data_IF_984424673863
#
_entry.id   IF_984424673863
#
_cell.length_a   1.000
_cell.length_b   1.000
_cell.length_c   1.000
_cell.angle_alpha   90.00
_cell.angle_beta   90.00
_cell.angle_gamma   90.00
#
_symmetry.space_group_name_H-M   'P 1'
#
loop_
_entity.id
_entity.type
_entity.pdbx_description
1 polymer ?
#
# COMPACT_ATOMS: atom_id res chain seq x y z
N UNK A 1 2.79 8.26 -10.01
CA UNK A 1 3.25 8.23 -8.23
C UNK A 1 2.69 9.47 -7.79
N UNK A 2 1.53 9.54 -6.70
CA UNK A 2 1.47 10.59 -5.55
C UNK A 2 2.11 10.39 -4.17
N UNK A 3 2.73 11.07 -3.56
CA UNK A 3 3.04 11.14 -1.81
C UNK A 3 2.27 11.82 -1.32
N UNK A 4 1.53 11.48 -0.36
CA UNK A 4 0.46 12.00 0.66
C UNK A 4 1.16 12.38 1.69
N UNK A 5 2.30 13.57 2.41
CA UNK A 5 2.92 13.71 3.35
C UNK A 5 2.42 14.06 4.42
N UNK A 6 1.44 14.80 4.66
CA UNK A 6 0.57 15.58 5.47
C UNK A 6 0.53 14.41 6.84
N UNK A 7 0.11 13.42 6.62
CA UNK A 7 -0.13 12.35 7.86
C UNK A 7 1.20 11.96 8.20
N UNK A 8 2.26 12.23 8.06
CA UNK A 8 3.77 11.64 8.13
C UNK A 8 3.87 12.96 9.18
N UNK A 9 3.67 14.26 8.71
CA UNK A 9 3.86 15.64 9.15
C UNK A 9 3.44 15.83 10.62
N UNK A 10 1.50 15.29 10.22
CA UNK A 10 1.32 15.21 12.19
C UNK A 10 1.59 14.56 13.11
N UNK A 11 1.97 13.10 12.47
CA UNK A 11 2.57 12.06 13.23
C UNK A 11 3.70 12.57 14.22
N UNK A 12 5.04 13.47 13.43
CA UNK A 12 5.79 13.75 14.05
C UNK A 12 5.56 15.21 15.15
N UNK A 13 4.34 16.18 14.52
CA UNK A 13 4.21 17.42 15.30
C UNK A 13 3.43 16.74 17.02
N UNK A 14 2.41 15.68 16.78
CA UNK A 14 1.18 15.52 17.17
C UNK A 14 1.59 14.37 18.08
N UNK A 15 2.00 13.59 17.53
CA UNK A 15 1.73 11.75 17.99
C UNK A 15 0.56 11.09 16.70
N UNK A 16 0.89 9.97 16.59
CA UNK A 16 -0.20 9.16 16.09
C UNK A 16 -1.52 8.87 16.84
N UNK A 17 -1.69 9.26 18.05
CA UNK A 17 -2.73 8.66 19.23
C UNK A 17 -3.15 10.47 18.77
N UNK A 18 -3.02 10.79 18.38
CA UNK A 18 -3.59 12.73 18.85
C UNK A 18 -4.72 12.83 17.77
N UNK A 19 -5.57 14.02 17.68
CA UNK A 19 -6.87 13.87 17.04
C UNK A 19 -6.44 15.08 15.86
N UNK A 20 -5.09 15.61 15.75
CA UNK A 20 -4.61 15.95 14.51
C UNK A 20 -3.93 14.85 13.55
N UNK A 21 -3.76 14.12 13.88
CA UNK A 21 -3.05 12.77 13.01
C UNK A 21 -4.89 12.39 12.65
N UNK A 22 -5.54 12.14 13.03
CA UNK A 22 -6.82 11.66 12.45
C UNK A 22 -7.43 12.63 11.59
N UNK A 23 -7.31 13.90 11.96
CA UNK A 23 -7.78 14.75 10.76
C UNK A 23 -6.97 14.81 9.66
N UNK A 24 -5.76 14.60 9.73
CA UNK A 24 -4.81 14.31 8.48
C UNK A 24 -5.10 13.28 7.61
N UNK A 25 -5.29 12.22 8.54
CA UNK A 25 -5.91 11.36 7.59
C UNK A 25 -7.34 10.84 7.02
N UNK A 26 -8.09 12.20 7.31
CA UNK A 26 -9.67 12.35 6.89
C UNK A 26 -9.20 13.35 5.53
N UNK A 27 -8.19 14.09 6.12
CA UNK A 27 -7.73 15.02 4.50
C UNK A 27 -7.52 14.53 3.31
N UNK A 28 -6.40 13.31 4.24
CA UNK A 28 -5.61 12.45 2.45
C UNK A 28 -6.93 11.83 2.57
N UNK A 29 -7.54 10.94 3.05
CA UNK A 29 -8.79 10.06 2.63
C UNK A 29 -9.44 11.21 1.26
N UNK A 30 -9.84 12.51 1.44
CA UNK A 30 -10.76 13.44 1.03
C UNK A 30 -9.77 13.70 -0.35
N UNK A 31 -8.59 13.69 -0.24
CA UNK A 31 -7.68 13.94 -1.47
C UNK A 31 -7.32 12.91 -2.52
N UNK A 32 -7.31 11.77 -1.85
CA UNK A 32 -7.36 10.23 -2.51
C UNK A 32 -8.98 9.89 -3.62
N UNK A 33 -9.95 10.57 -2.60
CA UNK A 33 -11.26 10.53 -3.23
C UNK A 33 -11.03 11.46 -4.23
N UNK A 34 -10.46 12.58 -4.49
CA UNK A 34 -10.33 13.20 -5.87
C UNK A 34 -9.35 13.00 -7.01
N UNK A 35 -8.33 12.01 -6.40
CA UNK A 35 -7.37 11.65 -7.22
C UNK A 35 -8.17 10.35 -7.88
N UNK A 36 -9.13 9.58 -7.91
CA UNK A 36 -10.08 8.47 -8.09
C UNK A 36 -11.07 9.01 -9.05
N UNK A 37 -11.73 10.00 -8.26
CA UNK A 37 -12.59 10.96 -9.58
C UNK A 37 -11.92 11.09 -10.67
N UNK A 38 -10.68 12.28 -10.26
CA UNK A 38 -10.60 12.12 -12.18
C UNK A 38 -9.52 11.46 -12.80
N UNK A 39 -9.29 10.34 -12.39
CA UNK A 39 -8.88 9.02 -12.99
C UNK A 39 -10.22 8.52 -13.79
N UNK A 40 -11.48 8.27 -12.75
CA UNK A 40 -12.69 8.05 -13.60
C UNK A 40 -13.50 8.69 -14.61
N UNK A 41 -13.40 10.14 -14.16
CA UNK A 41 -13.37 10.99 -15.22
C UNK A 41 -12.86 11.38 -16.44
N UNK A 42 -12.04 10.49 -16.85
CA UNK A 42 -11.03 10.33 -18.31
C UNK A 42 -11.99 10.08 -19.08
N UNK A 43 -12.20 10.75 -20.49
CA UNK A 43 -12.79 9.86 -21.41
C UNK A 43 -12.04 8.47 -21.68
N UNK A 44 -11.38 8.65 -21.38
CA UNK A 44 -10.83 7.01 -22.23
C UNK A 44 -10.84 6.20 -21.04
N UNK A 45 -11.22 6.66 -19.97
CA UNK A 45 -11.19 5.51 -18.88
C UNK A 45 -12.10 3.93 -19.52
N UNK A 46 -12.83 3.81 -19.78
CA UNK A 46 -13.19 2.61 -20.36
C UNK A 46 -12.70 2.05 -21.00
N UNK A 47 -11.40 2.16 -21.72
CA UNK A 47 -10.56 1.56 -22.31
C UNK A 47 -9.39 1.73 -21.98
N UNK A 48 -9.09 1.89 -20.66
CA UNK A 48 -7.51 1.66 -19.65
C UNK A 48 -7.97 0.92 -18.76
N UNK A 49 -6.88 0.21 -18.92
CA UNK A 49 -6.39 -1.33 -17.37
C UNK A 49 -5.69 -0.26 -16.35
N UNK A 50 -6.28 0.39 -15.43
CA UNK A 50 -6.10 0.71 -14.04
C UNK A 50 -5.65 -0.33 -13.07
N UNK A 51 -4.58 0.03 -12.48
CA UNK A 51 -4.23 -0.88 -10.97
C UNK A 51 -4.15 0.49 -10.32
N UNK A 52 -4.81 0.56 -9.22
CA UNK A 52 -4.81 1.27 -7.96
C UNK A 52 -4.23 0.74 -7.22
N UNK A 53 -2.47 1.17 -6.21
CA UNK A 53 -2.22 0.65 -4.81
C UNK A 53 -1.96 1.74 -4.38
N UNK A 54 -2.41 1.98 -2.82
CA UNK A 54 -2.44 2.79 -2.14
C UNK A 54 -1.74 2.18 -0.76
N UNK A 55 -0.81 2.64 -0.52
CA UNK A 55 0.30 2.27 0.84
C UNK A 55 0.95 3.05 1.60
N UNK A 56 1.53 2.42 2.78
CA UNK A 56 1.90 3.71 3.22
C UNK A 56 3.60 2.65 3.31
N UNK A 57 5.08 4.06 3.64
CA UNK A 57 6.57 3.27 3.70
C UNK A 57 6.61 3.17 5.22
N UNK A 58 6.35 3.68 6.21
CA UNK A 58 6.05 2.91 7.43
C UNK A 58 4.40 3.54 8.18
N UNK A 59 4.86 3.17 9.86
CA UNK A 59 3.59 3.49 10.46
C UNK A 59 4.62 5.24 11.71
N UNK A 60 3.93 4.97 12.58
CA UNK A 60 3.80 6.17 13.54
C UNK A 60 4.09 5.45 15.05
N UNK A 61 4.95 6.10 16.11
CA UNK A 61 4.36 5.55 17.32
C UNK A 61 3.58 5.92 18.06
N UNK A 62 2.51 6.15 19.41
CA UNK A 62 1.68 6.54 19.21
C UNK A 62 1.57 8.25 20.10
N UNK A 63 3.21 8.28 20.34
CA UNK A 63 3.58 9.38 20.77
C UNK A 63 4.22 10.32 19.98
N UNK A 64 4.32 9.81 18.81
CA UNK A 64 5.07 10.39 17.61
C UNK A 64 6.53 9.85 17.14
N UNK A 65 7.20 10.03 15.67
CA UNK A 65 8.31 9.56 15.21
C UNK A 65 8.13 7.89 14.59
N UNK A 66 9.27 7.36 14.06
CA UNK A 66 9.57 6.41 13.08
C UNK A 66 10.71 6.26 13.10
N UNK A 67 10.99 5.09 12.34
CA UNK A 67 12.51 4.26 12.65
C UNK A 67 12.92 3.56 12.92
N UNK A 68 12.55 2.94 14.65
CA UNK A 68 12.51 1.85 15.08
C UNK A 68 12.37 0.42 14.43
N UNK A 69 12.17 -0.45 15.47
CA UNK A 69 11.56 -1.66 14.85
C UNK A 69 10.30 -1.73 15.89
N UNK A 70 10.24 -1.00 16.10
CA UNK A 70 8.67 -1.55 16.94
C UNK A 70 7.30 -1.92 16.08
N UNK A 71 6.24 -2.94 16.45
CA UNK A 71 5.35 -3.17 15.01
C UNK A 71 4.51 -1.62 15.07
N UNK A 72 3.96 -0.87 15.74
CA UNK A 72 3.94 0.65 15.38
C UNK A 72 4.07 1.49 13.74
N UNK A 73 5.68 0.77 13.83
CA UNK A 73 6.61 2.02 13.24
C UNK A 73 6.80 0.85 11.69
N UNK A 74 7.38 -0.41 11.71
CA UNK A 74 6.83 -1.49 10.83
C UNK A 74 5.71 -1.52 10.32
N UNK A 75 4.25 -1.43 11.06
CA UNK A 75 3.45 -1.93 10.37
C UNK A 75 3.12 -1.17 9.43
N UNK A 76 2.72 -1.03 7.90
CA UNK A 76 2.19 -1.14 6.60
C UNK A 76 0.87 -1.17 6.41
N UNK A 77 0.01 -1.00 5.54
CA UNK A 77 -1.02 -1.60 4.89
C UNK A 77 -0.56 -1.27 3.28
N UNK A 78 -2.11 -2.80 2.80
CA UNK A 78 -1.54 -2.19 1.47
C UNK A 78 -2.88 -2.44 0.78
N UNK A 79 -3.63 -1.41 -0.05
CA UNK A 79 -4.84 -1.53 -0.46
C UNK A 79 -4.63 -1.91 -1.58
N UNK A 80 -5.38 -2.49 -2.96
CA UNK A 80 -5.48 -2.31 -4.16
C UNK A 80 -6.77 -2.32 -5.16
N UNK A 81 -6.89 -2.29 -5.88
CA UNK A 81 -8.10 -1.97 -6.95
C UNK A 81 -7.42 -1.79 -8.26
N UNK A 82 -8.73 -2.59 -8.87
CA UNK A 82 -8.05 -3.33 -10.52
C UNK A 82 -6.84 -4.34 -10.57
N UNK A 83 -6.75 -4.44 -11.67
CA UNK A 83 -5.30 -5.42 -12.53
C UNK A 83 -5.78 -6.35 -12.05
N UNK A 84 -6.88 -6.86 -12.16
CA UNK A 84 -8.01 -8.38 -12.23
C UNK A 84 -7.43 -9.07 -11.38
N UNK A 85 -7.53 -8.17 -10.07
CA UNK A 85 -7.36 -8.31 -8.46
C UNK A 85 -8.74 -8.65 -7.60
N UNK A 86 -9.03 -9.96 -7.24
CA UNK A 86 -10.42 -9.82 -6.58
C UNK A 86 -10.53 -9.08 -5.08
N UNK A 87 -11.90 -8.39 -5.55
CA UNK A 87 -12.60 -7.42 -4.53
C UNK A 87 -12.68 -8.41 -3.42
N UNK A 88 -12.91 -7.35 -2.59
CA UNK A 88 -13.34 -7.78 -1.18
C UNK A 88 -12.33 -9.16 -0.52
N UNK A 89 -11.33 -9.58 -1.42
CA UNK A 89 -10.07 -10.62 -0.87
C UNK A 89 -9.34 -9.65 0.46
N UNK A 90 -9.12 -10.21 1.56
CA UNK A 90 -7.79 -9.77 2.79
C UNK A 90 -7.06 -10.78 2.96
N UNK A 91 -5.70 -10.32 2.51
CA UNK A 91 -4.17 -11.41 2.29
C UNK A 91 -3.29 -10.57 3.17
N UNK A 92 -2.76 -11.52 3.99
CA UNK A 92 -1.59 -11.61 5.49
C UNK A 92 -0.19 -11.93 4.58
N UNK A 93 0.14 -12.40 3.25
CA UNK A 93 1.18 -12.78 2.45
C UNK A 93 1.66 -12.02 1.36
N UNK A 94 1.14 -10.26 2.15
CA UNK A 94 1.92 -9.61 1.29
C UNK A 94 3.11 -8.71 1.96
N UNK A 95 3.83 -8.41 1.01
CA UNK A 95 4.95 -7.63 1.63
C UNK A 95 5.33 -6.36 0.79
N UNK A 96 5.94 -5.22 1.25
CA UNK A 96 6.24 -4.46 1.11
C UNK A 96 7.35 -4.25 -0.61
N UNK A 97 8.12 -5.29 -0.99
CA UNK A 97 8.80 -5.22 -2.05
C UNK A 97 7.45 -5.87 -3.19
N UNK A 98 6.66 -6.38 -2.76
CA UNK A 98 5.41 -6.92 -3.88
C UNK A 98 5.03 -5.42 -4.70
N UNK A 99 4.71 -4.42 -3.37
CA UNK A 99 3.95 -3.55 -4.28
C UNK A 99 4.80 -3.05 -6.11
N UNK A 100 6.12 -2.77 -5.70
CA UNK A 100 6.64 -2.24 -7.19
C UNK A 100 7.01 -3.18 -8.08
N UNK A 101 6.81 -4.89 -7.88
CA UNK A 101 7.00 -6.09 -9.06
C UNK A 101 5.81 -6.49 -9.39
N UNK A 102 4.62 -5.25 -8.49
CA UNK A 102 3.28 -5.65 -9.11
C UNK A 102 2.74 -4.25 -9.94
N UNK A 103 3.77 -3.71 -9.67
CA UNK A 103 3.42 -2.20 -10.13
C UNK A 103 3.63 -2.60 -11.73
N UNK A 104 5.27 -2.95 -12.08
CA UNK A 104 6.02 -3.18 -13.23
C UNK A 104 5.42 -4.28 -14.15
N UNK A 105 4.64 -5.53 -13.14
CA UNK A 105 4.21 -6.52 -13.96
C UNK A 105 3.13 -6.04 -14.65
N UNK A 106 1.93 -5.21 -14.18
CA UNK A 106 0.85 -4.75 -14.87
C UNK A 106 0.97 -3.64 -15.95
N UNK A 107 2.09 -2.57 -15.50
CA UNK A 107 2.68 -2.12 -16.93
C UNK A 107 3.30 -3.00 -18.20
N UNK A 108 2.95 -4.61 -17.81
CA UNK A 108 3.56 -4.93 -19.19
C UNK A 108 5.21 -5.05 -18.86
N UNK A 109 5.94 -4.66 -18.14
CA UNK A 109 7.40 -4.48 -17.50
C UNK A 109 8.13 -5.86 -17.78
N UNK A 110 8.71 -6.67 -18.69
CA UNK A 110 9.16 -7.94 -17.82
C UNK A 110 10.40 -7.79 -16.76
N UNK A 111 9.86 -8.56 -15.50
CA UNK A 111 10.95 -8.62 -14.60
C UNK A 111 12.36 -8.91 -15.03
N UNK A 112 13.51 -9.02 -14.82
CA UNK A 112 14.77 -9.16 -14.96
C UNK A 112 15.12 -10.01 -13.72
N UNK A 113 15.17 -11.34 -13.98
CA UNK A 113 16.28 -11.84 -12.68
C UNK A 113 17.56 -10.96 -12.37
N UNK A 114 18.19 -10.67 -13.11
CA UNK A 114 19.65 -9.88 -12.76
C UNK A 114 19.30 -8.21 -11.98
N UNK A 115 17.68 -7.75 -11.81
CA UNK A 115 17.44 -6.87 -10.81
C UNK A 115 17.16 -7.48 -8.90
N UNK A 116 17.63 -8.94 -9.00
CA UNK A 116 17.64 -9.48 -7.52
C UNK A 116 16.39 -9.04 -6.64
N UNK A 117 15.42 -8.59 -7.44
CA UNK A 117 13.94 -7.89 -6.55
C UNK A 117 13.43 -9.13 -5.99
N UNK A 118 12.90 -8.64 -4.48
CA UNK A 118 12.70 -9.32 -3.54
C UNK A 118 11.21 -10.21 -3.49
N UNK A 119 10.39 -8.97 -4.39
CA UNK A 119 9.10 -9.24 -4.34
C UNK A 119 8.63 -10.01 -5.60
N UNK A 120 7.39 -9.95 -5.71
CA UNK A 120 6.50 -10.67 -6.43
C UNK A 120 5.08 -10.02 -6.85
N UNK A 121 4.74 -10.08 -7.99
CA UNK A 121 3.13 -9.89 -8.62
C UNK A 121 2.39 -10.50 -7.58
N UNK A 122 1.31 -9.45 -7.20
CA UNK A 122 -0.05 -9.43 -6.10
C UNK A 122 -1.09 -10.74 -7.04
N UNK A 123 -0.53 -10.76 -8.09
CA UNK A 123 -1.52 -12.07 -8.63
C UNK A 123 -0.71 -13.26 -8.48
N UNK A 124 0.17 -13.69 -8.43
CA UNK A 124 1.29 -14.84 -7.60
C UNK A 124 0.56 -15.00 -6.21
N UNK A 125 0.60 -16.23 -5.91
CA UNK A 125 0.49 -16.95 -4.33
C UNK A 125 1.60 -16.72 -3.45
N UNK A 126 1.90 -16.80 -2.49
CA UNK A 126 3.19 -16.90 -1.52
C UNK A 126 3.58 -18.09 -1.49
N UNK A 127 5.17 -18.69 -1.70
CA UNK A 127 5.65 -19.80 -1.59
C UNK A 127 6.62 -19.39 -0.17
N UNK A 128 6.56 -18.58 1.03
CA UNK A 128 7.20 -18.61 2.25
C UNK A 128 5.90 -19.42 2.68
N UNK A 129 7.17 -20.31 3.46
CA UNK A 129 6.69 -21.27 4.76
C UNK A 129 6.00 -20.61 5.45
N UNK A 130 6.42 -19.39 5.92
CA UNK A 130 5.52 -19.10 6.99
C UNK A 130 4.04 -18.41 6.53
N UNK A 131 3.83 -18.10 5.56
CA UNK A 131 2.74 -18.06 5.43
C UNK A 131 1.74 -18.45 5.30
N UNK A 132 2.18 -19.93 4.89
CA UNK A 132 1.07 -21.56 5.49
C UNK A 132 1.38 -21.90 6.38
N UNK A 133 1.80 -21.67 7.46
CA UNK A 133 1.55 -21.71 9.00
C UNK A 133 0.43 -20.57 9.42
N UNK A 134 -0.11 -19.62 9.04
CA UNK A 134 -0.63 -18.77 9.82
C UNK A 134 -2.02 -19.65 10.58
N UNK A 135 -2.76 -20.24 9.19
CA UNK A 135 -3.80 -20.87 9.92
C UNK A 135 -4.32 -21.71 11.07
N UNK A 136 -2.52 -22.07 11.20
CA UNK A 136 -2.42 -22.81 12.53
C UNK A 136 -2.01 -22.14 13.90
N UNK A 137 -1.76 -20.94 13.84
CA UNK A 137 -1.54 -20.03 14.66
C UNK A 137 -2.51 -19.14 15.20
N UNK A 138 -4.17 -20.04 15.40
CA UNK A 138 -5.13 -19.23 15.68
C UNK A 138 -5.91 -20.89 16.16
#
# INVERSE_FOLDING_TARGET
FVHLDNVDHAGHSYGAASNQYLQALATVDAQLGQLLDAVRGRSSYAREDWLVLVTTDHGHTDAGGHGGNTLPERQTFLVASGGGLPAGSVRYDVRMPDVAVTALAHLGVPIDPAWGLDGRPLTVASTDPFDTLRPALG
#
